data_IF_915496137847
#
_entry.id   IF_915496137847
#
_cell.length_a   1.000
_cell.length_b   1.000
_cell.length_c   1.000
_cell.angle_alpha   90.00
_cell.angle_beta   90.00
_cell.angle_gamma   90.00
#
_symmetry.space_group_name_H-M   'P 1'
#
loop_
_entity.id
_entity.type
_entity.pdbx_description
1 polymer ?
#
# COMPACT_ATOMS: atom_id res chain seq x y z
N UNK A 1 -17.60 23.47 4.72
CA UNK A 1 -16.58 24.34 4.53
C UNK A 1 -15.24 23.46 4.95
N UNK A 2 -14.30 23.95 4.85
CA UNK A 2 -12.82 23.19 4.85
C UNK A 2 -12.20 23.66 6.51
N UNK A 3 -11.82 22.96 6.83
CA UNK A 3 -11.49 23.39 7.98
C UNK A 3 -9.36 22.75 8.21
N UNK A 4 -9.14 23.75 8.88
CA UNK A 4 -7.26 23.51 8.93
C UNK A 4 -7.16 23.43 10.43
N UNK A 5 -6.57 22.58 11.08
CA UNK A 5 -5.78 22.22 12.23
C UNK A 5 -4.19 22.35 12.06
N UNK A 6 -3.99 24.06 12.76
CA UNK A 6 -2.70 24.17 12.44
C UNK A 6 -1.55 24.25 13.80
N UNK A 7 -2.21 23.31 14.79
CA UNK A 7 -1.38 22.79 15.87
C UNK A 7 -1.42 21.25 16.13
N UNK A 8 -0.74 21.01 16.64
CA UNK A 8 -0.77 19.63 17.37
C UNK A 8 -1.99 19.23 17.82
N UNK A 9 -2.76 18.22 17.35
CA UNK A 9 -3.58 17.48 18.06
C UNK A 9 -3.44 16.10 18.86
N UNK A 10 -3.54 16.60 20.28
CA UNK A 10 -3.17 15.62 21.30
C UNK A 10 -1.93 15.43 21.45
N UNK A 11 -1.55 14.50 23.05
CA UNK A 11 -0.22 13.90 22.69
C UNK A 11 -0.11 12.68 23.30
N UNK A 12 1.01 11.82 22.62
CA UNK A 12 1.63 10.20 22.69
C UNK A 12 0.48 9.92 24.36
N UNK A 13 0.80 10.34 25.19
CA UNK A 13 0.26 9.59 26.16
C UNK A 13 -1.33 10.32 26.83
N UNK A 14 -1.86 10.90 25.71
CA UNK A 14 -3.02 11.71 25.76
C UNK A 14 -3.55 12.10 25.07
N UNK A 15 -4.31 11.05 24.04
CA UNK A 15 -4.72 11.01 22.78
C UNK A 15 -6.19 11.53 23.18
N UNK A 16 -6.72 12.17 22.05
CA UNK A 16 -8.47 12.21 21.40
C UNK A 16 -9.27 11.28 21.88
N UNK A 17 -10.24 10.99 22.40
CA UNK A 17 -10.78 9.24 21.85
C UNK A 17 -10.99 9.45 20.61
N UNK A 18 -11.66 10.56 19.88
CA UNK A 18 -12.23 10.55 18.62
C UNK A 18 -12.22 11.73 17.61
N UNK A 19 -11.57 11.85 15.95
CA UNK A 19 -11.83 13.20 15.35
C UNK A 19 -12.91 12.59 14.27
N UNK A 20 -13.78 13.24 14.31
CA UNK A 20 -15.10 12.93 12.83
C UNK A 20 -14.46 14.08 11.92
N UNK A 21 -14.68 13.46 10.75
CA UNK A 21 -14.29 14.26 10.03
C UNK A 21 -15.33 14.36 8.35
N UNK A 22 -16.51 15.14 9.42
CA UNK A 22 -18.13 15.03 8.75
C UNK A 22 -18.48 16.36 7.48
N UNK A 23 -18.19 16.61 6.52
CA UNK A 23 -18.63 16.54 5.67
C UNK A 23 -18.60 16.62 4.19
N UNK A 24 -19.18 16.32 3.48
CA UNK A 24 -19.58 15.71 1.78
C UNK A 24 -18.80 17.16 1.53
N UNK A 25 -17.56 16.67 0.31
CA UNK A 25 -16.93 17.65 -0.96
C UNK A 25 -16.07 18.65 0.56
N UNK A 26 -16.06 18.78 1.40
CA UNK A 26 -14.69 19.21 1.95
C UNK A 26 -13.43 18.93 2.08
N UNK A 27 -12.73 19.96 2.41
CA UNK A 27 -11.78 19.48 2.98
C UNK A 27 -11.17 19.80 4.64
N UNK A 28 -10.46 18.89 5.30
CA UNK A 28 -9.57 18.79 6.14
C UNK A 28 -8.59 18.86 6.17
N UNK A 29 -7.53 19.80 7.29
CA UNK A 29 -6.31 19.68 7.13
C UNK A 29 -5.81 19.77 8.47
N UNK A 30 -4.83 18.60 8.89
CA UNK A 30 -4.05 18.76 10.01
C UNK A 30 -2.55 18.70 9.61
N UNK A 31 -2.10 20.44 10.11
CA UNK A 31 -0.71 21.01 9.73
C UNK A 31 0.49 20.05 10.18
N UNK A 32 -0.12 19.47 11.74
CA UNK A 32 0.60 18.90 12.45
C UNK A 32 0.86 17.26 12.77
N UNK A 33 1.15 16.92 13.63
CA UNK A 33 0.97 15.72 14.22
C UNK A 33 -0.18 15.87 14.91
N UNK A 34 -0.78 14.48 15.07
CA UNK A 34 -2.56 13.92 15.33
C UNK A 34 -1.93 12.58 16.08
N UNK A 35 -2.41 12.62 17.42
CA UNK A 35 -2.91 11.83 19.08
C UNK A 35 -3.74 11.57 18.84
N UNK A 36 -4.78 10.30 18.31
CA UNK A 36 -6.37 10.07 18.84
C UNK A 36 -6.56 8.79 18.29
N UNK A 37 -7.14 8.32 18.95
CA UNK A 37 -7.86 6.75 19.34
C UNK A 37 -8.19 6.50 17.75
N UNK A 38 -9.29 7.28 17.06
CA UNK A 38 -10.00 7.06 16.00
C UNK A 38 -10.05 8.43 15.43
N UNK A 39 -9.91 8.29 13.82
CA UNK A 39 -9.82 9.02 13.14
C UNK A 39 -10.94 8.21 12.45
N UNK A 40 -12.16 9.15 12.34
CA UNK A 40 -13.32 8.72 10.86
C UNK A 40 -13.45 9.15 10.37
N UNK A 41 -13.19 8.73 8.80
CA UNK A 41 -13.28 9.24 7.74
C UNK A 41 -15.27 9.24 6.95
N UNK A 42 -16.21 10.31 8.16
CA UNK A 42 -17.42 9.76 8.41
C UNK A 42 -18.07 10.11 6.38
N UNK A 43 -17.24 10.96 5.96
CA UNK A 43 -18.02 10.77 4.43
C UNK A 43 -17.33 11.55 3.36
N UNK A 44 -17.92 11.64 1.84
CA UNK A 44 -16.77 11.79 0.70
C UNK A 44 -16.11 13.10 1.29
N UNK A 45 -14.86 13.32 0.97
CA UNK A 45 -14.57 14.10 1.23
C UNK A 45 -12.45 14.13 1.15
N UNK A 46 -11.55 15.40 1.09
CA UNK A 46 -10.47 15.11 1.55
C UNK A 46 -10.01 15.67 3.00
N UNK A 47 -9.00 14.72 3.41
CA UNK A 47 -8.13 15.31 4.80
C UNK A 47 -7.05 14.94 4.32
N UNK A 48 -5.88 15.73 4.55
CA UNK A 48 -4.59 15.97 4.56
C UNK A 48 -4.40 15.62 6.18
N UNK A 49 -3.32 14.58 5.74
CA UNK A 49 -2.20 14.64 7.02
C UNK A 49 -0.94 15.51 6.71
N UNK A 50 -0.20 16.00 7.09
CA UNK A 50 0.89 16.58 6.70
C UNK A 50 1.82 16.85 8.03
N UNK A 51 1.03 16.03 9.12
CA UNK A 51 1.85 15.47 10.36
C UNK A 51 2.40 13.98 10.28
N UNK A 52 2.63 13.25 11.59
CA UNK A 52 2.42 11.60 11.42
C UNK A 52 0.85 11.72 12.35
N UNK A 53 0.26 10.21 12.01
CA UNK A 53 -1.04 9.84 13.01
C UNK A 53 -0.47 8.74 13.88
N UNK A 54 -0.71 8.82 15.12
CA UNK A 54 -0.46 7.80 15.74
C UNK A 54 -2.22 7.92 16.89
N UNK A 55 -2.50 6.48 16.63
CA UNK A 55 -3.85 5.95 17.08
C UNK A 55 -3.90 4.54 17.31
N UNK A 56 -5.18 4.25 17.19
CA UNK A 56 -5.53 2.74 17.30
C UNK A 56 -6.31 2.27 15.33
N UNK A 57 -7.00 3.54 15.14
CA UNK A 57 -7.71 3.19 13.74
C UNK A 57 -7.91 4.82 12.80
N UNK A 58 -7.33 4.44 11.71
CA UNK A 58 -8.30 5.41 10.76
C UNK A 58 -9.27 4.82 9.90
N UNK A 59 -10.36 5.20 10.20
CA UNK A 59 -11.72 4.53 10.09
C UNK A 59 -12.20 5.06 8.75
N UNK A 60 -12.48 4.32 7.15
CA UNK A 60 -13.22 4.91 6.36
C UNK A 60 -14.36 4.15 6.08
N UNK A 61 -15.54 5.58 6.75
CA UNK A 61 -16.76 5.16 6.46
C UNK A 61 -17.48 5.28 4.83
N UNK A 62 -16.87 6.52 4.31
CA UNK A 62 -17.11 7.01 3.02
C UNK A 62 -15.86 6.61 1.73
N UNK A 63 -15.90 7.49 0.65
CA UNK A 63 -15.03 7.52 -0.48
C UNK A 63 -14.29 8.69 -0.08
N UNK A 64 -13.70 9.04 1.31
CA UNK A 64 -13.15 9.79 1.44
C UNK A 64 -11.85 9.59 1.33
N UNK A 65 -10.99 10.73 0.60
CA UNK A 65 -9.63 10.45 0.29
C UNK A 65 -8.94 10.84 1.19
N UNK A 66 -7.76 10.04 1.88
CA UNK A 66 -6.85 10.26 2.63
C UNK A 66 -5.36 11.01 2.12
N UNK A 67 -5.00 12.24 1.92
CA UNK A 67 -3.73 12.33 2.17
C UNK A 67 -2.58 12.34 2.69
N UNK A 68 -1.49 11.68 2.52
CA UNK A 68 -0.49 11.45 4.00
C UNK A 68 0.74 12.47 2.73
N UNK A 69 1.19 13.34 3.98
CA UNK A 69 1.88 14.28 3.19
C UNK A 69 3.83 13.05 3.14
N UNK A 70 4.86 13.77 2.56
CA UNK A 70 6.10 12.81 2.17
C UNK A 70 6.70 12.89 3.79
N UNK A 71 7.54 11.80 3.81
CA UNK A 71 8.04 11.66 4.97
C UNK A 71 6.95 11.05 6.57
N UNK A 72 6.08 10.98 6.26
CA UNK A 72 4.91 11.31 7.42
C UNK A 72 4.50 9.44 7.68
N UNK A 73 4.50 9.53 8.71
CA UNK A 73 4.36 7.79 9.34
C UNK A 73 2.98 7.83 9.79
N UNK A 74 1.68 6.34 10.14
CA UNK A 74 0.60 6.21 10.28
C UNK A 74 0.97 5.06 11.04
N UNK A 75 0.99 5.38 12.55
CA UNK A 75 0.99 3.94 13.48
C UNK A 75 -0.15 4.02 14.26
N UNK A 76 -1.15 3.33 13.17
CA UNK A 76 -2.45 2.48 13.81
C UNK A 76 -2.81 1.97 12.58
N UNK A 77 -4.02 1.03 12.57
CA UNK A 77 -4.62 0.17 11.67
C UNK A 77 -5.34 1.23 10.92
N UNK A 78 -5.86 0.70 9.14
CA UNK A 78 -6.40 1.21 8.52
C UNK A 78 -7.55 0.48 8.60
N UNK A 79 -8.61 1.06 8.87
CA UNK A 79 -9.50 0.29 8.09
C UNK A 79 -11.18 0.73 7.13
N UNK A 80 -11.70 0.01 6.98
CA UNK A 80 -13.17 0.53 5.84
C UNK A 80 -13.53 -0.17 6.19
N UNK A 81 -15.10 0.35 6.35
CA UNK A 81 -16.51 -0.34 6.93
C UNK A 81 -17.51 -0.99 5.54
N UNK A 82 -17.10 -0.87 4.09
CA UNK A 82 -17.39 -1.46 3.20
C UNK A 82 -16.51 -1.72 1.88
N UNK A 83 -16.58 -2.61 1.50
CA UNK A 83 -15.88 -2.82 0.32
C UNK A 83 -15.80 -2.04 -0.72
N UNK A 84 -14.51 -1.54 -1.30
CA UNK A 84 -14.22 -0.85 -2.73
C UNK A 84 -14.55 0.83 -2.09
N UNK A 85 -14.29 1.16 -0.65
CA UNK A 85 -14.63 2.31 -0.61
C UNK A 85 -13.07 3.11 -0.41
N UNK A 86 -13.01 4.61 -0.21
CA UNK A 86 -11.47 5.36 0.36
C UNK A 86 -10.21 4.94 -0.79
N UNK A 87 -9.46 6.06 -0.60
CA UNK A 87 -8.52 6.49 -1.52
C UNK A 87 -7.64 6.92 -0.70
N UNK A 88 -6.18 6.66 -0.81
CA UNK A 88 -4.74 6.81 0.16
C UNK A 88 -3.92 7.28 -0.95
N UNK A 89 -3.84 8.44 -0.78
CA UNK A 89 -2.86 8.88 -1.39
C UNK A 89 -1.40 9.20 -0.67
N UNK A 90 0.12 8.83 -1.11
CA UNK A 90 1.31 8.66 -0.37
C UNK A 90 2.26 9.40 -1.43
N UNK A 91 2.66 10.84 -0.81
CA UNK A 91 3.28 12.04 -1.65
C UNK A 91 4.56 11.61 -1.45
N UNK A 92 5.38 10.53 -0.31
CA UNK A 92 6.49 10.43 -0.32
C UNK A 92 7.17 9.21 0.49
N UNK A 93 8.32 8.84 1.40
CA UNK A 93 8.41 8.00 2.01
C UNK A 93 7.17 7.61 3.16
N UNK A 94 7.06 6.46 3.86
CA UNK A 94 5.62 6.47 4.86
C UNK A 94 6.00 5.21 5.30
N UNK A 95 5.59 5.00 6.47
CA UNK A 95 5.83 3.80 7.19
C UNK A 95 3.81 3.51 7.38
N UNK A 96 3.29 2.68 7.28
CA UNK A 96 2.01 2.58 7.87
C UNK A 96 2.22 1.60 9.04
N UNK A 97 2.01 1.22 10.10
CA UNK A 97 2.30 -0.25 11.33
C UNK A 97 1.53 -0.50 11.01
N UNK A 98 0.10 -0.87 10.92
CA UNK A 98 -0.90 -1.68 11.26
C UNK A 98 -1.28 -2.15 9.91
N UNK A 99 -2.25 -3.07 10.11
CA UNK A 99 -2.98 -3.40 8.99
C UNK A 99 -3.73 -2.41 8.17
N UNK A 100 -3.78 -2.53 6.92
CA UNK A 100 -4.76 -1.83 5.61
C UNK A 100 -5.52 -2.77 5.36
N UNK A 101 -7.33 -2.42 5.86
CA UNK A 101 -8.26 -2.80 5.81
C UNK A 101 -8.19 -4.35 6.18
N UNK A 102 -9.61 -5.28 5.57
CA UNK A 102 -9.05 -6.60 5.43
C UNK A 102 -10.09 -7.06 4.23
N UNK A 103 -9.82 -8.63 4.40
CA UNK A 103 -10.38 -9.37 2.97
C UNK A 103 -11.76 -8.90 2.69
N UNK A 104 -12.43 -8.70 3.34
CA UNK A 104 -14.19 -8.54 2.96
C UNK A 104 -14.42 -7.04 2.69
N UNK A 105 -13.90 -5.81 2.78
CA UNK A 105 -13.97 -4.92 3.19
C UNK A 105 -12.76 -4.08 2.62
N UNK A 106 -12.27 -3.95 1.64
CA UNK A 106 -10.60 -3.40 0.76
C UNK A 106 -11.19 -2.21 0.52
N UNK A 107 -9.90 -1.29 0.85
CA UNK A 107 -9.89 0.42 0.17
C UNK A 107 -9.95 0.21 -1.14
N UNK A 108 -9.91 1.06 -1.88
CA UNK A 108 -10.71 1.01 -3.41
C UNK A 108 -9.37 1.26 -3.85
N UNK A 109 -8.68 2.58 -3.36
CA UNK A 109 -7.22 2.17 -4.14
C UNK A 109 -6.03 3.15 -3.21
N UNK A 110 -4.83 2.53 -3.15
CA UNK A 110 -3.62 3.33 -2.50
C UNK A 110 -2.85 3.49 -3.60
N UNK A 111 -2.17 4.45 -3.74
CA UNK A 111 -1.38 5.40 -4.72
C UNK A 111 -0.29 6.45 -3.86
N UNK A 112 1.02 5.58 -4.01
CA UNK A 112 2.45 6.29 -4.20
C UNK A 112 2.62 6.99 -5.13
N UNK A 113 3.12 8.25 -5.04
CA UNK A 113 3.16 9.44 -6.04
C UNK A 113 4.74 9.98 -5.51
N UNK A 114 5.27 9.21 -4.37
CA UNK A 114 6.58 10.25 -4.09
C UNK A 114 7.87 9.39 -4.64
N UNK A 115 8.36 10.27 -5.84
CA UNK A 115 9.43 9.82 -6.46
C UNK A 115 10.78 9.77 -5.55
N UNK A 116 11.80 8.43 -6.01
CA UNK A 116 12.53 7.93 -5.58
C UNK A 116 12.51 7.75 -3.66
N UNK A 117 11.15 7.67 -3.34
CA UNK A 117 10.75 7.58 -1.74
C UNK A 117 10.91 5.92 -1.78
N UNK A 118 10.81 5.61 -0.33
CA UNK A 118 11.00 4.09 -0.06
C UNK A 118 9.74 4.08 1.00
N UNK A 119 8.71 3.52 0.78
CA UNK A 119 7.73 3.45 1.86
C UNK A 119 7.68 1.80 2.59
N UNK A 120 6.95 1.76 3.66
CA UNK A 120 6.52 0.45 4.08
C UNK A 120 5.44 -0.07 4.45
N UNK A 121 4.96 -0.81 3.82
CA UNK A 121 3.07 -1.26 4.53
C UNK A 121 3.95 -2.50 5.66
N UNK A 122 3.94 -1.91 7.20
CA UNK A 122 3.70 -3.49 7.90
C UNK A 122 3.62 -4.60 8.21
N UNK A 123 2.20 -4.51 7.67
CA UNK A 123 1.29 -5.57 8.10
C UNK A 123 0.75 -5.85 6.74
N UNK A 124 -0.55 -6.80 6.87
CA UNK A 124 -1.56 -7.04 5.77
C UNK A 124 -1.89 -5.89 5.32
N UNK A 125 -1.94 -6.31 3.58
CA UNK A 125 -2.67 -4.81 3.08
C UNK A 125 -3.90 -5.76 2.01
N UNK A 126 -5.05 -5.20 2.48
CA UNK A 126 -6.19 -5.75 1.14
C UNK A 126 -6.43 -3.97 0.80
N UNK A 127 -6.47 -4.56 -0.56
CA UNK A 127 -7.06 -3.05 -1.90
C UNK A 127 -7.54 -3.52 -3.36
N UNK A 128 -8.23 -2.59 -3.34
CA UNK A 128 -8.73 -3.21 -4.57
C UNK A 128 -7.55 -3.06 -5.94
N UNK A 129 -6.71 -1.15 -5.84
CA UNK A 129 -5.99 -1.13 -6.95
C UNK A 129 -4.77 -0.71 -5.84
N UNK A 130 -3.43 -0.61 -6.42
CA UNK A 130 -1.95 -0.31 -5.72
C UNK A 130 -1.81 0.12 -6.95
N UNK A 131 -1.15 1.24 -6.92
CA UNK A 131 -0.96 2.03 -7.82
C UNK A 131 0.78 2.41 -7.32
N UNK A 132 1.94 2.10 -7.93
CA UNK A 132 2.93 2.88 -8.20
C UNK A 132 3.60 3.70 -9.39
N UNK A 133 2.74 5.33 -8.78
CA UNK A 133 2.82 5.88 -9.98
C UNK A 133 4.53 6.89 -10.77
N UNK A 134 5.15 6.47 -9.77
CA UNK A 134 6.89 7.03 -9.68
C UNK A 134 7.79 5.92 -9.30
N UNK A 135 8.90 6.38 -9.67
CA UNK A 135 10.05 5.61 -9.55
C UNK A 135 10.25 5.38 -8.05
N UNK A 136 10.08 4.55 -7.60
CA UNK A 136 10.22 4.45 -6.05
C UNK A 136 10.25 3.28 -5.33
N UNK A 137 10.28 2.89 -4.20
CA UNK A 137 10.59 1.19 -3.33
C UNK A 137 9.70 1.09 -1.90
N UNK A 138 8.73 0.23 -2.68
CA UNK A 138 7.99 -0.30 -1.64
C UNK A 138 8.00 -1.24 -1.18
N UNK A 139 8.16 -1.61 0.25
CA UNK A 139 8.48 -2.55 0.94
C UNK A 139 6.91 -3.47 1.50
N UNK A 140 6.68 -4.71 1.41
CA UNK A 140 5.65 -5.41 1.95
C UNK A 140 6.03 -6.09 2.97
N UNK A 141 5.97 -6.01 4.20
CA UNK A 141 6.07 -6.52 5.47
C UNK A 141 5.46 -7.64 6.01
N UNK A 142 4.36 -7.39 4.79
CA UNK A 142 2.76 -8.26 5.28
C UNK A 142 2.41 -9.10 3.91
N UNK A 143 1.04 -9.79 3.98
CA UNK A 143 0.92 -10.31 3.05
C UNK A 143 -0.39 -9.28 2.04
N UNK A 144 -0.13 -9.29 0.52
CA UNK A 144 -0.55 -8.53 -0.13
C UNK A 144 -2.30 -9.12 -0.81
N UNK A 145 -3.13 -8.44 -0.76
CA UNK A 145 -4.20 -9.24 -1.24
C UNK A 145 -4.90 -7.88 -2.05
N UNK A 146 -4.88 -7.69 -3.70
CA UNK A 146 -5.04 -6.80 -4.48
C UNK A 146 -6.04 -7.51 -5.40
N UNK A 147 -6.65 -6.54 -6.24
CA UNK A 147 -7.11 -6.64 -7.80
C UNK A 147 -6.06 -6.38 -8.56
N UNK A 148 -5.32 -5.46 -8.27
CA UNK A 148 -4.22 -5.02 -9.14
C UNK A 148 -3.35 -4.64 -8.61
N UNK A 149 -2.03 -4.79 -8.86
CA UNK A 149 -0.80 -4.03 -8.54
C UNK A 149 -0.19 -3.91 -9.59
N UNK A 150 -0.36 -2.27 -9.71
CA UNK A 150 0.05 -1.53 -11.32
C UNK A 150 1.59 -0.28 -10.92
N UNK A 151 2.90 -1.21 -11.92
CA UNK A 151 3.59 -0.81 -12.02
C UNK A 151 3.36 0.39 -13.18
N UNK A 152 3.24 1.84 -12.40
CA UNK A 152 3.08 3.12 -13.55
C UNK A 152 4.30 3.92 -14.32
N UNK A 153 5.26 3.13 -13.24
CA UNK A 153 6.83 3.99 -14.03
C UNK A 153 7.66 2.46 -13.34
N UNK A 154 8.56 2.54 -13.49
CA UNK A 154 9.93 1.43 -13.08
C UNK A 154 10.05 1.54 -11.32
N UNK A 155 9.28 1.41 -10.79
CA UNK A 155 9.24 0.98 -9.24
C UNK A 155 9.60 -0.31 -8.99
N UNK A 156 10.17 -0.40 -7.22
CA UNK A 156 10.38 -1.88 -6.53
C UNK A 156 9.43 -2.34 -5.66
N UNK A 157 8.93 -3.34 -5.86
CA UNK A 157 8.58 -3.83 -4.65
C UNK A 157 9.17 -4.98 -4.30
N UNK A 158 9.36 -5.08 -2.87
CA UNK A 158 9.55 -6.04 -1.75
C UNK A 158 8.96 -6.66 -0.98
N UNK A 159 8.98 -7.67 -1.81
CA UNK A 159 7.78 -9.38 -0.77
C UNK A 159 8.66 -9.64 0.41
N UNK A 160 8.37 -9.67 1.40
CA UNK A 160 8.83 -10.43 3.06
C UNK A 160 9.04 -11.68 2.84
N UNK A 161 9.93 -12.30 3.53
CA UNK A 161 10.22 -13.91 3.95
C UNK A 161 8.61 -14.17 4.16
N UNK A 162 8.31 -14.75 3.59
CA UNK A 162 7.06 -16.27 4.21
C UNK A 162 6.00 -15.02 3.53
N UNK A 163 5.65 -13.88 2.98
CA UNK A 163 4.28 -13.60 3.09
C UNK A 163 3.85 -14.15 1.30
N UNK A 164 2.65 -13.32 1.25
CA UNK A 164 2.37 -14.16 -0.12
C UNK A 164 1.16 -12.82 -0.99
N UNK A 165 1.35 -13.42 -2.40
CA UNK A 165 0.71 -11.81 -2.93
C UNK A 165 -0.73 -12.94 -3.62
N UNK A 166 -1.57 -11.95 -3.33
CA UNK A 166 -2.69 -12.47 -4.22
C UNK A 166 -3.30 -11.03 -5.09
N UNK A 167 -2.51 -10.80 -6.10
CA UNK A 167 -2.59 -9.67 -7.05
C UNK A 167 -2.27 -9.62 -8.25
N UNK A 168 -3.06 -9.73 -9.29
CA UNK A 168 -2.88 -9.19 -10.72
C UNK A 168 -1.34 -8.57 -10.37
N UNK A 169 -0.09 -8.90 -11.14
CA UNK A 169 0.95 -7.68 -11.55
C UNK A 169 0.87 -6.88 -12.74
N UNK A 170 0.68 -5.53 -12.85
CA UNK A 170 0.78 -5.32 -14.15
C UNK A 170 1.80 -3.89 -14.39
N UNK A 171 2.65 -4.20 -15.57
CA UNK A 171 3.34 -2.71 -16.04
C UNK A 171 2.71 -1.91 -16.85
N UNK A 172 2.83 -0.52 -16.76
CA UNK A 172 2.11 0.16 -17.82
C UNK A 172 2.71 0.43 -19.24
N UNK A 173 4.11 -0.10 -18.59
CA UNK A 173 4.86 -0.01 -20.11
C UNK A 173 6.21 -1.57 -19.60
N UNK A 174 6.29 -1.82 -21.05
CA UNK A 174 7.16 -2.92 -21.16
C UNK A 174 8.92 -2.68 -20.49
N UNK A 175 9.33 -3.74 -19.92
CA UNK A 175 10.42 -3.69 -19.44
C UNK A 175 10.53 -2.33 -18.32
N UNK A 176 9.36 -2.10 -17.43
CA UNK A 176 9.91 -1.43 -16.50
C UNK A 176 9.21 -2.28 -14.95
N UNK A 177 9.58 -2.19 -13.52
CA UNK A 177 9.13 -2.31 -12.25
C UNK A 177 9.69 -3.88 -12.33
N UNK A 178 10.40 -3.76 -11.00
CA UNK A 178 11.05 -5.10 -9.92
C UNK A 178 9.97 -5.82 -9.41
N UNK A 179 9.94 -7.30 -9.19
CA UNK A 179 9.58 -7.98 -8.12
C UNK A 179 10.47 -8.82 -7.53
N UNK A 180 10.87 -8.08 -5.92
CA UNK A 180 11.89 -9.15 -5.17
C UNK A 180 10.85 -9.59 -4.22
N UNK A 181 11.31 -11.00 -4.33
CA UNK A 181 10.42 -12.36 -3.39
C UNK A 181 11.87 -12.38 -2.52
N UNK A 182 11.23 -11.69 -0.90
CA UNK A 182 12.95 -11.85 -0.05
C UNK A 182 12.89 -12.84 0.52
N UNK A 183 12.41 -13.90 0.37
CA UNK A 183 12.16 -15.25 0.66
C UNK A 183 11.09 -16.76 0.44
N UNK A 184 10.50 -17.51 0.82
CA UNK A 184 9.88 -18.25 0.72
C UNK A 184 8.10 -17.72 0.39
N UNK A 185 8.05 -17.28 -0.89
CA UNK A 185 6.39 -16.55 -1.48
C UNK A 185 5.92 -17.25 -2.19
N UNK A 186 3.99 -17.28 -2.22
CA UNK A 186 3.17 -17.36 -2.76
C UNK A 186 2.82 -16.36 -3.92
N UNK A 187 2.99 -15.91 -5.27
CA UNK A 187 2.24 -14.86 -5.92
C UNK A 187 0.82 -15.96 -7.10
N UNK A 188 0.11 -15.34 -6.35
CA UNK A 188 -1.34 -16.49 -6.31
C UNK A 188 -1.90 -16.11 -7.89
N UNK A 189 -1.69 -14.57 -8.70
CA UNK A 189 -2.22 -14.56 -9.85
C UNK A 189 -1.00 -14.13 -10.78
N UNK A 190 -1.41 -13.63 -11.92
CA UNK A 190 -0.43 -13.45 -13.35
C UNK A 190 0.18 -11.94 -13.02
N UNK A 191 1.63 -12.14 -13.14
CA UNK A 191 2.44 -11.11 -13.00
C UNK A 191 3.19 -10.19 -14.67
N UNK A 192 2.68 -9.72 -15.18
CA UNK A 192 3.25 -9.22 -16.18
C UNK A 192 2.14 -9.48 -17.37
N UNK A 193 2.33 -9.56 -18.55
CA UNK A 193 1.70 -9.76 -19.74
C UNK A 193 2.63 -9.93 -20.87
N UNK A 194 2.57 -10.63 -22.19
CA UNK A 194 3.19 -10.83 -22.56
C UNK A 194 3.65 -9.86 -23.72
N UNK A 195 3.03 -8.62 -24.16
CA UNK A 195 3.25 -7.73 -24.45
C UNK A 195 4.02 -6.45 -23.61
N UNK A 196 3.41 -6.04 -22.35
CA UNK A 196 4.28 -5.71 -20.80
C UNK A 196 4.72 -6.60 -20.14
N UNK A 197 5.96 -6.82 -20.32
CA UNK A 197 6.59 -7.46 -19.37
C UNK A 197 7.33 -6.91 -17.92
N UNK A 198 7.64 -7.42 -17.04
CA UNK A 198 8.14 -7.03 -15.79
C UNK A 198 9.82 -6.68 -15.99
N UNK A 199 10.34 -5.78 -15.82
CA UNK A 199 12.05 -5.77 -16.18
C UNK A 199 12.15 -6.67 -15.23
N UNK A 200 12.22 -7.19 -14.05
CA UNK A 200 12.90 -7.96 -13.09
C UNK A 200 12.08 -8.60 -12.28
N UNK A 201 12.04 -9.86 -12.30
CA UNK A 201 11.61 -10.99 -10.60
C UNK A 201 13.15 -11.46 -10.23
N UNK A 202 13.17 -11.20 -8.90
CA UNK A 202 13.68 -12.13 -8.09
C UNK A 202 13.53 -12.69 -7.25
N UNK A 203 13.84 -14.30 -7.34
CA UNK A 203 13.34 -15.39 -6.20
C UNK A 203 14.09 -16.34 -5.23
N UNK A 204 13.53 -16.91 -4.72
CA UNK A 204 14.25 -18.27 -4.29
C UNK A 204 15.62 -17.84 -3.42
N UNK A 205 15.27 -16.95 -2.82
CA UNK A 205 16.57 -16.06 -1.96
C UNK A 205 16.66 -16.60 -0.62
N UNK A 206 15.99 -17.01 0.40
CA UNK A 206 15.83 -17.94 1.52
C UNK A 206 15.39 -18.90 1.61
N UNK A 207 14.17 -19.05 0.73
CA UNK A 207 13.22 -20.16 0.80
C UNK A 207 12.48 -20.36 -0.51
N UNK A 208 11.64 -21.08 -0.73
CA UNK A 208 10.55 -21.86 -1.59
C UNK A 208 9.73 -20.50 -2.26
N UNK A 209 10.10 -20.20 -3.91
CA UNK A 209 9.06 -19.21 -4.07
C UNK A 209 8.21 -19.84 -5.33
N UNK A 210 6.78 -19.97 -5.16
CA UNK A 210 6.13 -20.67 -6.28
C UNK A 210 5.30 -19.78 -6.72
N UNK A 211 4.88 -19.06 -8.24
CA UNK A 211 4.32 -18.75 -9.18
C UNK A 211 2.94 -19.87 -9.52
N UNK A 212 1.86 -19.34 -9.41
CA UNK A 212 0.57 -20.02 -9.29
C UNK A 212 -0.07 -20.18 -10.88
N UNK A 213 0.28 -18.87 -11.72
CA UNK A 213 -0.08 -18.52 -12.53
C UNK A 213 0.95 -17.86 -13.68
N UNK A 214 0.25 -17.27 -14.43
CA UNK A 214 1.77 -17.02 -15.62
C UNK A 214 2.81 -15.59 -15.46
N UNK A 215 3.42 -15.96 -15.83
CA UNK A 215 4.53 -14.97 -15.43
C UNK A 215 5.56 -14.23 -16.77
N UNK A 216 5.31 -13.25 -16.47
CA UNK A 216 5.80 -12.37 -17.91
C UNK A 216 7.09 -11.52 -17.68
N UNK A 217 8.12 -11.45 -17.35
CA UNK A 217 9.23 -10.70 -17.15
C UNK A 217 10.38 -10.64 -18.00
N UNK A 218 11.08 -10.16 -18.53
CA UNK A 218 12.30 -9.88 -19.21
C UNK A 218 13.57 -10.54 -18.44
N UNK A 219 13.47 -10.47 -17.20
CA UNK A 219 14.41 -10.98 -16.60
C UNK A 219 14.02 -11.77 -15.41
N UNK A 220 14.23 -12.97 -15.21
CA UNK A 220 14.05 -13.75 -13.77
C UNK A 220 15.80 -14.01 -13.42
N UNK A 221 15.43 -13.82 -11.72
CA UNK A 221 17.23 -14.31 -11.26
C UNK A 221 16.87 -14.67 -10.39
N UNK A 222 17.12 -16.30 -9.75
CA UNK A 222 17.05 -17.36 -9.01
C UNK A 222 18.20 -16.80 -7.87
N UNK A 223 18.23 -16.17 -6.97
CA UNK A 223 19.28 -15.61 -6.02
C UNK A 223 19.33 -16.39 -4.45
N UNK A 224 19.88 -17.58 -4.71
CA UNK A 224 19.74 -18.18 -3.32
C UNK A 224 19.82 -19.47 -3.54
N UNK A 225 19.32 -20.39 -2.27
CA UNK A 225 19.34 -21.63 -1.97
C UNK A 225 17.83 -22.45 -2.20
N UNK A 226 16.63 -21.36 -2.67
CA UNK A 226 15.37 -22.18 -2.34
C UNK A 226 14.88 -21.96 -3.88
N UNK A 227 14.29 -23.05 -4.31
CA UNK A 227 13.42 -23.72 -4.94
C UNK A 227 12.31 -22.44 -6.14
N UNK A 228 12.64 -22.31 -7.14
CA UNK A 228 11.43 -21.46 -7.88
C UNK A 228 10.41 -22.42 -8.65
N UNK A 229 9.21 -21.96 -8.50
CA UNK A 229 7.94 -23.09 -8.60
C UNK A 229 7.82 -22.33 -9.84
N UNK A 230 7.30 -22.49 -11.13
CA UNK A 230 5.97 -22.24 -11.87
C UNK A 230 5.18 -23.11 -12.42
N UNK A 231 3.83 -22.74 -12.19
CA UNK A 231 3.11 -23.82 -12.32
C UNK A 231 1.77 -23.67 -13.34
N UNK A 232 2.12 -22.46 -13.85
CA UNK A 232 1.86 -22.48 -15.66
C UNK A 232 3.54 -21.92 -16.17
N UNK A 233 3.02 -21.97 -17.73
CA UNK A 233 3.98 -21.72 -18.50
C UNK A 233 4.80 -20.18 -18.72
N UNK A 234 6.31 -19.99 -18.14
CA UNK A 234 6.46 -18.94 -18.43
C UNK A 234 6.60 -17.91 -19.85
#
# INVERSE_FOLDING_TARGET
KNAEFKQQIGEDGKKLKEINTSKSGSTTTFQNDVYAQNLNLDEDGIVNLNGNFKGDKIDFKDNTTLNIAADKNITSSIVSQDDNIGQINIAGSTIISGDIADSLNKIRAIKLNGRNSNSTFANDTYVKDLDLNEKLTLNLDGNLEANNLNFNKDATVNLADGKNMDAKVNTLNNNEGTLNLLGGSTIVKEVGTDTNRLKEITAGKSGDSTFNDKVYAQKTTINGNGDVNFQENL
#
